data_IF_727423032309
#
_entry.id   IF_727423032309
#
_cell.length_a   1.000
_cell.length_b   1.000
_cell.length_c   1.000
_cell.angle_alpha   90.00
_cell.angle_beta   90.00
_cell.angle_gamma   90.00
#
_symmetry.space_group_name_H-M   'P 1'
#
loop_
_entity.id
_entity.type
_entity.pdbx_description
1 polymer ?
#
# COMPACT_ATOMS: atom_id res chain seq x y z
N UNK A 1 -27.91 -9.95 -1.27
CA UNK A 1 -27.30 -9.09 -1.46
C UNK A 1 -25.50 -9.45 -1.57
N UNK A 2 -24.18 -8.93 -2.43
CA UNK A 2 -23.10 -9.22 -2.61
C UNK A 2 -22.49 -8.87 -1.34
N UNK A 3 -21.26 -10.11 -1.38
CA UNK A 3 -20.95 -10.08 0.19
C UNK A 3 -20.08 -8.67 0.11
N UNK A 4 -19.63 -8.11 1.88
CA UNK A 4 -18.60 -6.99 1.56
C UNK A 4 -17.35 -7.08 1.04
N UNK A 5 -16.78 -5.97 0.71
CA UNK A 5 -15.68 -6.02 -0.14
C UNK A 5 -14.94 -4.93 -0.52
N UNK A 6 -13.88 -4.65 -1.19
CA UNK A 6 -13.07 -3.56 -1.04
C UNK A 6 -12.65 -3.52 -2.61
N UNK A 7 -12.87 -2.08 -3.13
CA UNK A 7 -12.07 -1.97 -4.77
C UNK A 7 -11.44 -1.05 -4.07
N UNK A 8 -10.10 -1.55 -5.11
CA UNK A 8 -9.02 -0.65 -5.38
C UNK A 8 -8.61 0.31 -6.53
N UNK A 9 -8.58 1.50 -6.69
CA UNK A 9 -8.20 2.72 -7.59
C UNK A 9 -6.87 2.94 -7.67
N UNK A 10 -6.16 1.96 -8.50
CA UNK A 10 -4.81 2.00 -8.65
C UNK A 10 -3.97 2.86 -9.45
N UNK A 11 -3.03 3.59 -9.58
CA UNK A 11 -1.84 4.17 -11.06
C UNK A 11 -1.20 5.04 -10.60
N UNK A 12 -0.60 5.51 -10.38
CA UNK A 12 1.11 6.90 -10.29
C UNK A 12 0.10 7.85 -9.75
N UNK A 13 1.18 8.79 -8.91
CA UNK A 13 1.12 10.47 -8.63
C UNK A 13 0.24 11.00 -9.54
N UNK A 14 -0.55 11.61 -9.85
CA UNK A 14 -1.40 12.85 -10.52
C UNK A 14 -2.31 11.52 -11.12
N UNK A 15 -2.48 10.46 -11.33
CA UNK A 15 -3.48 10.05 -12.57
C UNK A 15 -4.98 10.32 -11.70
N UNK A 16 -5.25 10.75 -10.89
CA UNK A 16 -6.88 11.27 -10.33
C UNK A 16 -7.31 10.23 -9.25
N UNK A 17 -6.34 9.26 -9.02
CA UNK A 17 -7.38 7.84 -7.91
C UNK A 17 -7.74 8.49 -7.46
N UNK A 18 -7.74 9.39 -5.99
CA UNK A 18 -8.54 9.93 -4.84
C UNK A 18 -9.46 10.68 -5.44
N UNK A 19 -9.71 11.73 -6.38
CA UNK A 19 -10.64 11.97 -6.75
C UNK A 19 -11.73 10.68 -7.81
N UNK A 20 -11.14 9.76 -8.35
CA UNK A 20 -12.33 9.01 -8.99
C UNK A 20 -12.78 8.42 -7.57
N UNK A 21 -12.12 7.58 -6.87
CA UNK A 21 -12.28 6.52 -5.37
C UNK A 21 -13.12 7.55 -5.08
N UNK A 22 -13.13 8.59 -4.57
CA UNK A 22 -14.24 9.36 -3.71
C UNK A 22 -15.81 9.63 -4.25
N UNK A 23 -15.46 9.79 -5.78
CA UNK A 23 -17.06 10.15 -6.28
C UNK A 23 -17.45 8.81 -6.48
N UNK A 24 -16.45 7.80 -6.59
CA UNK A 24 -17.26 6.98 -6.72
C UNK A 24 -17.77 5.25 -5.85
N UNK A 25 -17.21 5.76 -4.56
CA UNK A 25 -17.50 5.48 -3.09
C UNK A 25 -18.76 6.70 -2.98
N UNK A 26 -19.21 7.82 -3.16
CA UNK A 26 -19.93 8.82 -2.36
C UNK A 26 -21.34 8.16 -3.27
N UNK A 27 -21.28 7.63 -4.97
CA UNK A 27 -21.92 7.22 -5.87
C UNK A 27 -22.56 5.55 -5.42
N UNK A 28 -21.78 4.90 -4.95
CA UNK A 28 -22.13 3.51 -4.21
C UNK A 28 -22.63 3.31 -2.76
N UNK A 29 -22.46 4.57 -2.22
CA UNK A 29 -22.79 4.84 -0.76
C UNK A 29 -21.49 3.23 0.09
N UNK A 30 -20.50 3.92 -0.53
CA UNK A 30 -19.39 3.36 0.35
C UNK A 30 -18.41 3.95 0.66
N UNK A 31 -17.86 3.40 1.33
CA UNK A 31 -16.80 3.74 2.37
C UNK A 31 -15.36 4.26 1.63
N UNK A 32 -14.46 5.62 1.71
CA UNK A 32 -12.91 5.39 1.17
C UNK A 32 -12.21 6.00 1.86
N UNK A 33 -11.08 5.70 1.30
CA UNK A 33 -10.02 5.86 1.67
C UNK A 33 -8.86 6.39 1.07
N UNK A 34 -8.10 7.15 1.33
CA UNK A 34 -6.89 7.81 0.80
C UNK A 34 -5.69 6.85 1.23
N UNK A 35 -5.03 6.34 0.64
CA UNK A 35 -4.22 5.19 1.58
C UNK A 35 -2.93 6.52 1.73
N UNK A 36 -2.55 7.64 0.76
CA UNK A 36 -1.45 8.39 1.38
C UNK A 36 -1.68 8.96 3.04
N UNK A 37 -3.04 9.36 3.17
CA UNK A 37 -3.63 9.57 4.58
C UNK A 37 -2.94 9.04 5.51
N UNK A 38 -2.74 7.17 4.87
CA UNK A 38 -2.28 6.57 6.29
C UNK A 38 -0.51 6.33 6.24
N UNK A 39 0.53 7.18 5.90
CA UNK A 39 1.30 7.11 6.07
C UNK A 39 2.39 7.83 7.26
N UNK A 40 2.84 6.84 7.62
CA UNK A 40 3.67 7.27 9.05
C UNK A 40 4.31 8.24 8.81
N UNK A 41 4.91 9.22 10.20
CA UNK A 41 5.41 10.41 9.49
C UNK A 41 6.52 10.39 9.16
N UNK A 42 7.23 9.57 9.28
CA UNK A 42 8.59 9.22 8.59
C UNK A 42 8.57 9.19 7.03
N UNK A 43 7.54 8.41 6.97
CA UNK A 43 7.56 8.41 5.36
C UNK A 43 7.18 9.58 4.47
N UNK A 44 5.56 10.58 5.34
CA UNK A 44 5.71 11.95 4.90
C UNK A 44 6.96 12.73 4.44
N UNK A 45 7.91 13.12 5.76
CA UNK A 45 8.89 13.57 5.79
C UNK A 45 10.13 13.17 5.02
N UNK A 46 10.20 11.92 4.24
CA UNK A 46 10.56 11.01 3.54
C UNK A 46 9.98 11.88 1.82
N UNK A 47 9.33 11.67 2.00
CA UNK A 47 8.48 11.94 0.57
C UNK A 47 8.42 13.75 0.47
N UNK A 48 8.17 14.27 1.47
CA UNK A 48 8.14 15.84 1.48
C UNK A 48 9.49 16.60 1.40
N UNK A 49 10.60 15.32 1.60
CA UNK A 49 11.96 15.63 1.05
C UNK A 49 12.47 15.43 -0.72
N UNK A 50 11.29 14.79 -1.48
CA UNK A 50 11.59 14.16 -2.67
C UNK A 50 12.78 12.91 -2.59
N UNK A 51 12.84 12.31 -1.08
CA UNK A 51 13.50 10.90 -0.72
C UNK A 51 12.57 9.93 -1.54
N UNK A 52 12.54 9.12 -2.07
CA UNK A 52 12.16 8.05 -2.86
C UNK A 52 11.88 6.49 -1.82
N UNK A 53 10.69 6.35 -0.97
CA UNK A 53 10.66 5.25 -0.09
C UNK A 53 10.92 4.12 -0.95
N UNK A 54 11.43 3.36 0.42
CA UNK A 54 11.62 1.48 0.07
C UNK A 54 11.40 0.94 0.16
N UNK A 55 11.08 -0.32 0.08
CA UNK A 55 10.17 -1.10 0.32
C UNK A 55 9.64 -1.60 1.03
N UNK A 56 10.81 -1.33 2.22
CA UNK A 56 10.75 -1.29 3.67
C UNK A 56 10.09 -0.61 4.36
N UNK A 57 10.35 1.00 3.52
CA UNK A 57 9.03 1.52 3.93
C UNK A 57 7.42 1.65 3.83
N UNK A 58 7.33 0.86 3.06
CA UNK A 58 5.93 0.30 2.06
C UNK A 58 5.05 -0.74 3.17
N UNK A 59 5.99 -1.53 3.22
CA UNK A 59 5.40 -2.67 3.95
C UNK A 59 4.54 -2.62 5.23
N UNK A 60 5.21 -2.01 6.06
CA UNK A 60 4.55 -1.77 7.20
C UNK A 60 2.83 -0.76 6.83
N UNK A 61 3.01 0.03 6.23
CA UNK A 61 1.82 0.99 6.07
C UNK A 61 0.74 0.08 4.78
N UNK A 62 1.21 -0.72 4.21
CA UNK A 62 0.48 -1.23 3.05
C UNK A 62 -0.27 -2.24 4.41
N UNK A 63 0.53 -3.16 5.41
CA UNK A 63 -0.18 -3.61 6.72
C UNK A 63 -1.27 -2.94 7.27
N UNK A 64 -0.93 -1.78 7.58
CA UNK A 64 -1.99 -1.50 8.28
C UNK A 64 -3.67 -1.00 7.77
N UNK A 65 -3.29 -0.99 6.35
CA UNK A 65 -4.25 -0.37 4.85
C UNK A 65 -4.75 -1.71 4.94
N UNK A 66 -4.23 -3.15 5.31
CA UNK A 66 -5.10 -3.97 4.56
C UNK A 66 -5.91 -4.62 6.06
N UNK A 67 -5.58 -4.35 7.25
CA UNK A 67 -5.86 -4.30 8.72
C UNK A 67 -7.66 -3.27 8.60
N UNK A 68 -6.89 -1.80 8.51
CA UNK A 68 -8.02 -1.94 7.68
C UNK A 68 -9.80 -2.10 7.53
N UNK A 69 -8.73 -2.16 5.89
CA UNK A 69 -9.83 -2.73 4.86
C UNK A 69 -10.47 -4.09 5.22
N UNK A 70 -9.96 -5.17 5.67
CA UNK A 70 -10.64 -5.71 6.92
C UNK A 70 -11.38 -5.80 7.72
N UNK A 71 -11.38 -5.00 8.76
CA UNK A 71 -11.58 -4.35 9.89
C UNK A 71 -13.47 -4.07 9.62
N UNK A 72 -13.23 -3.09 8.04
CA UNK A 72 -14.50 -2.55 7.61
C UNK A 72 -15.33 -3.54 7.25
N UNK A 73 -15.08 -4.23 5.90
CA UNK A 73 -15.67 -5.74 5.44
C UNK A 73 -15.85 -7.10 6.10
N UNK A 74 -15.34 -6.87 7.48
CA UNK A 74 -16.06 -7.67 9.01
C UNK A 74 -17.03 -7.16 9.01
N UNK A 75 -17.45 -5.73 9.11
CA UNK A 75 -18.51 -4.93 10.01
C UNK A 75 -19.70 -4.83 8.91
N UNK A 76 -19.08 -5.39 7.65
CA UNK A 76 -20.70 -5.47 6.50
C UNK A 76 -20.10 -4.61 5.48
N UNK A 77 -19.58 -3.52 5.59
CA UNK A 77 -19.16 -2.25 4.90
C UNK A 77 -18.22 -2.72 3.78
N UNK A 78 -18.84 -1.43 2.38
CA UNK A 78 -18.02 -1.92 1.70
C UNK A 78 -16.94 -0.74 1.42
N UNK A 79 -15.96 -0.88 0.52
CA UNK A 79 -14.74 -0.28 0.96
C UNK A 79 -14.43 0.38 -0.31
N UNK A 80 -13.56 1.42 -0.72
CA UNK A 80 -12.61 2.07 -2.15
C UNK A 80 -11.54 2.70 -1.53
N UNK A 81 -10.49 1.82 -2.08
CA UNK A 81 -9.35 2.35 -1.09
C UNK A 81 -8.28 2.76 -2.67
N UNK A 82 -8.05 3.98 -2.54
CA UNK A 82 -7.08 5.34 -3.39
C UNK A 82 -5.44 4.72 -3.22
N UNK A 83 -4.71 3.54 -4.13
CA UNK A 83 -3.42 3.35 -3.68
C UNK A 83 -2.54 3.49 -4.72
N UNK A 84 -1.56 3.70 -4.73
CA UNK A 84 -0.37 3.49 -5.63
C UNK A 84 -0.39 2.06 -6.29
N UNK A 85 -0.22 0.93 -5.53
CA UNK A 85 0.01 -0.46 -5.30
C UNK A 85 0.45 -1.12 -7.01
N UNK A 86 1.37 -0.43 -7.13
CA UNK A 86 1.89 -0.78 -8.78
C UNK A 86 2.54 -1.93 -9.03
N UNK A 87 3.43 -2.04 -7.87
CA UNK A 87 4.41 -3.69 -7.44
C UNK A 87 3.10 -4.83 -7.19
N UNK A 88 3.33 -5.61 -7.70
CA UNK A 88 2.54 -7.30 -7.39
C UNK A 88 2.79 -7.44 -6.03
N UNK A 89 3.50 -7.37 -5.16
CA UNK A 89 3.97 -8.02 -3.98
C UNK A 89 3.35 -6.82 -3.35
N UNK A 90 3.01 -5.89 -3.38
CA UNK A 90 2.24 -4.66 -2.63
C UNK A 90 0.41 -5.11 -2.73
N UNK A 91 0.55 -5.32 -4.02
CA UNK A 91 -1.16 -5.75 -4.29
C UNK A 91 -1.63 -7.46 -3.33
N UNK A 92 -0.44 -8.19 -3.28
CA UNK A 92 -0.73 -9.21 -2.47
C UNK A 92 -0.73 -9.28 -0.97
N UNK A 93 0.05 -8.05 -0.21
CA UNK A 93 0.37 -7.36 0.91
C UNK A 93 -1.29 -7.10 1.35
N UNK A 94 -1.74 -6.07 0.47
CA UNK A 94 -2.90 -5.13 0.60
C UNK A 94 -4.46 -7.03 0.55
N UNK A 95 -4.03 -7.94 -0.03
CA UNK A 95 -5.13 -9.01 -0.27
C UNK A 95 -5.15 -9.79 1.08
N UNK A 96 -3.46 -10.15 1.45
CA UNK A 96 -3.49 -11.39 2.08
C UNK A 96 -2.75 -10.88 3.26
N UNK A 97 -2.42 -9.78 3.67
CA UNK A 97 -1.26 -9.25 5.05
C UNK A 97 -0.23 -9.89 4.83
N UNK A 98 0.41 -9.48 6.03
CA UNK A 98 1.63 -9.35 6.02
C UNK A 98 2.66 -10.82 5.53
N UNK A 99 1.65 -11.88 5.32
CA UNK A 99 2.52 -13.11 5.19
C UNK A 99 2.87 -13.24 3.44
N UNK A 100 2.35 -12.37 2.96
CA UNK A 100 3.12 -11.95 1.56
C UNK A 100 3.75 -10.57 0.66
N UNK A 101 4.11 -10.27 1.96
CA UNK A 101 5.67 -9.15 2.43
C UNK A 101 6.73 -9.94 1.52
N UNK A 102 7.09 -9.29 1.12
CA UNK A 102 8.28 -9.76 0.25
C UNK A 102 9.35 -10.28 1.32
N UNK A 103 9.62 -11.14 1.98
CA UNK A 103 10.90 -11.37 3.01
C UNK A 103 12.14 -11.24 1.74
N UNK A 104 13.56 -10.08 2.75
CA UNK A 104 14.46 -10.14 2.38
C UNK A 104 14.87 -11.15 1.39
N UNK A 105 15.33 -10.74 0.41
CA UNK A 105 16.13 -11.94 -0.24
C UNK A 105 17.59 -10.99 0.08
N UNK A 106 18.70 -11.63 1.10
CA UNK A 106 19.82 -11.00 1.73
C UNK A 106 20.61 -10.79 0.70
N UNK A 107 20.92 -9.59 0.04
CA UNK A 107 21.77 -9.31 -0.74
C UNK A 107 23.21 -9.09 0.40
N UNK A 108 23.43 -10.10 0.87
CA UNK A 108 25.23 -9.98 1.20
C UNK A 108 26.05 -10.22 0.32
N UNK A 109 26.28 -9.15 -0.62
CA UNK A 109 26.73 -9.08 -2.26
C UNK A 109 28.42 -9.21 -0.87
N UNK A 110 29.54 -10.39 -1.89
CA UNK A 110 30.90 -9.87 -1.42
C UNK A 110 31.46 -8.52 -1.84
N UNK A 111 32.44 -8.31 -0.74
CA UNK A 111 33.06 -7.76 -1.47
C UNK A 111 34.71 -8.89 -1.13
N UNK A 112 34.91 -9.11 -1.64
CA UNK A 112 36.34 -9.64 -2.34
C UNK A 112 37.36 -8.26 -2.70
N UNK A 113 38.43 -8.66 -1.30
CA UNK A 113 39.37 -8.23 -1.45
C UNK A 113 40.82 -8.93 -2.28
N UNK A 114 41.02 -8.53 -3.30
CA UNK A 114 42.35 -8.62 -3.90
C UNK A 114 43.74 -8.77 -3.76
N UNK A 115 44.84 -9.78 -3.77
CA UNK A 115 45.97 -9.86 -3.78
C UNK A 115 47.04 -9.42 -2.55
N UNK A 116 48.02 -10.28 -2.20
CA UNK A 116 49.67 -10.58 -1.65
C UNK A 116 49.79 -9.93 -0.44
N UNK A 117 50.55 -10.16 -0.04
CA UNK A 117 51.65 -11.22 -0.21
C UNK A 117 52.17 -12.30 0.69
#
# INVERSE_FOLDING_TARGET
MAAPGALLVMGVSGSGKSTVGALLASKLGWKFYDADDYHPEENRMKMGKGIPLKDQDRIPWLCNLHDILLRDIASGQHVVLACSALKKAYRDVLIRGKQCAPLQCDETGKDKQPAEV
#
